data_IF_611571813851
#
_entry.id   IF_611571813851
#
_cell.length_a   1.000
_cell.length_b   1.000
_cell.length_c   1.000
_cell.angle_alpha   90.00
_cell.angle_beta   90.00
_cell.angle_gamma   90.00
#
_symmetry.space_group_name_H-M   'P 1'
#
loop_
_entity.id
_entity.type
_entity.pdbx_description
1 polymer ?
#
# COMPACT_ATOMS: atom_id res chain seq x y z
N UNK A 1 13.27 -15.24 4.50
CA UNK A 1 12.10 -15.12 3.31
C UNK A 1 11.53 -16.27 4.10
N UNK A 2 10.19 -16.58 4.26
CA UNK A 2 8.75 -17.41 4.35
C UNK A 2 9.04 -18.48 2.94
N UNK A 3 7.69 -19.33 3.54
CA UNK A 3 7.35 -20.40 3.07
C UNK A 3 6.14 -19.81 1.65
N UNK A 4 6.49 -20.57 0.20
CA UNK A 4 5.73 -19.81 -0.56
C UNK A 4 6.10 -18.36 -1.43
N UNK A 5 7.01 -17.54 -0.86
CA UNK A 5 7.20 -16.40 -0.62
C UNK A 5 7.75 -16.01 -2.36
N UNK A 6 7.72 -15.76 -3.28
CA UNK A 6 7.85 -15.40 -4.79
C UNK A 6 8.95 -14.13 -5.08
N UNK A 7 10.24 -14.90 -5.15
CA UNK A 7 10.65 -13.06 -5.84
C UNK A 7 11.29 -13.15 -7.26
N UNK A 8 10.35 -12.68 -8.53
CA UNK A 8 10.84 -12.47 -9.48
C UNK A 8 11.93 -11.59 -9.88
N UNK A 9 12.93 -12.27 -10.68
CA UNK A 9 13.67 -11.95 -11.37
C UNK A 9 13.86 -10.58 -11.88
N UNK A 10 14.93 -9.44 -11.74
CA UNK A 10 14.45 -8.49 -12.96
C UNK A 10 15.11 -8.49 -14.24
N UNK A 11 14.47 -7.62 -15.24
CA UNK A 11 14.75 -8.05 -16.26
C UNK A 11 16.16 -7.36 -17.03
N UNK A 12 16.09 -6.00 -16.76
CA UNK A 12 17.83 -5.38 -17.32
C UNK A 12 18.32 -5.35 -16.26
N UNK A 13 18.15 -4.94 -15.28
CA UNK A 13 18.42 -4.84 -13.86
C UNK A 13 18.06 -5.34 -12.96
N UNK A 14 18.71 -5.91 -11.57
CA UNK A 14 18.32 -6.98 -10.85
C UNK A 14 17.24 -6.72 -9.68
N UNK A 15 16.42 -7.39 -9.35
CA UNK A 15 15.38 -7.08 -8.01
C UNK A 15 16.48 -7.41 -6.68
N UNK A 16 16.07 -6.69 -5.91
CA UNK A 16 17.85 -6.41 -4.96
C UNK A 16 16.55 -6.35 -3.57
N UNK A 17 17.18 -7.50 -2.82
CA UNK A 17 16.53 -7.38 -1.30
C UNK A 17 18.56 -7.06 -0.37
N UNK A 18 17.77 -5.88 0.21
CA UNK A 18 18.64 -5.66 1.23
C UNK A 18 19.08 -6.49 2.35
N UNK A 19 20.13 -6.23 3.24
CA UNK A 19 20.41 -6.86 4.09
C UNK A 19 19.58 -6.93 5.54
N UNK A 20 18.71 -7.70 6.25
CA UNK A 20 18.51 -7.33 7.14
C UNK A 20 16.76 -7.53 7.17
N UNK A 21 16.16 -7.99 5.32
CA UNK A 21 14.79 -7.74 5.00
C UNK A 21 14.28 -9.35 5.64
N UNK A 22 13.00 -8.88 6.05
CA UNK A 22 12.35 -10.22 6.58
C UNK A 22 11.17 -10.20 6.50
N UNK A 23 10.70 -11.33 4.90
CA UNK A 23 9.81 -11.89 4.48
C UNK A 23 9.01 -13.00 5.00
N UNK A 24 7.65 -12.47 5.11
CA UNK A 24 7.12 -13.67 5.56
C UNK A 24 6.68 -14.41 4.46
N UNK A 25 5.42 -15.14 4.97
CA UNK A 25 4.83 -16.60 3.85
C UNK A 25 4.06 -15.81 2.79
N UNK A 26 3.91 -16.34 1.87
CA UNK A 26 3.09 -16.18 0.75
C UNK A 26 3.24 -14.41 0.19
N UNK A 27 4.42 -13.87 0.02
CA UNK A 27 4.45 -12.62 -0.44
C UNK A 27 5.18 -12.56 -2.26
N UNK A 28 4.31 -11.75 -2.73
CA UNK A 28 5.01 -11.93 -4.28
C UNK A 28 6.08 -10.44 -4.13
N UNK A 29 7.11 -10.53 -4.69
CA UNK A 29 7.81 -9.67 -4.49
C UNK A 29 7.95 -9.75 -6.51
N UNK A 30 7.49 -8.49 -7.10
CA UNK A 30 7.77 -8.31 -8.24
C UNK A 30 9.18 -8.06 -8.61
N UNK A 31 9.19 -8.03 -10.71
CA UNK A 31 10.50 -7.75 -10.92
C UNK A 31 10.58 -6.34 -10.82
N UNK A 32 12.67 -6.30 -11.10
CA UNK A 32 12.81 -4.89 -10.50
C UNK A 32 12.71 -3.79 -9.22
N UNK A 33 12.01 -4.89 -8.15
CA UNK A 33 11.61 -4.32 -7.03
C UNK A 33 12.89 -4.58 -5.85
N UNK A 34 12.79 -3.23 -5.33
CA UNK A 34 14.25 -2.54 -4.64
C UNK A 34 13.89 -2.71 -3.04
N UNK A 35 13.79 -3.50 -2.15
CA UNK A 35 13.57 -3.40 -0.43
C UNK A 35 14.60 -2.78 0.01
N UNK A 36 14.77 -1.86 0.42
CA UNK A 36 15.88 -0.90 1.94
C UNK A 36 15.91 -2.32 3.08
N UNK A 37 17.33 -1.87 3.41
CA UNK A 37 17.56 -3.16 4.61
C UNK A 37 16.77 -3.07 5.61
N UNK A 38 16.60 -3.81 6.72
CA UNK A 38 15.39 -4.21 7.61
C UNK A 38 14.30 -3.72 7.14
N UNK A 39 13.97 -3.77 6.82
CA UNK A 39 12.36 -3.64 6.27
C UNK A 39 11.77 -4.84 6.27
N UNK A 40 10.23 -5.18 6.84
CA UNK A 40 9.97 -6.52 7.29
C UNK A 40 8.62 -6.00 6.46
N UNK A 41 7.90 -7.40 6.20
CA UNK A 41 6.79 -7.32 5.41
C UNK A 41 6.05 -8.59 6.23
N UNK A 42 4.76 -8.44 6.44
CA UNK A 42 4.21 -9.18 6.95
C UNK A 42 3.66 -10.39 5.67
N UNK A 43 2.76 -11.55 6.05
CA UNK A 43 2.00 -12.70 5.24
C UNK A 43 1.04 -12.07 3.96
N UNK A 44 1.24 -12.52 2.93
CA UNK A 44 0.55 -12.09 1.67
C UNK A 44 0.72 -10.54 0.77
N UNK A 45 1.79 -10.04 1.17
CA UNK A 45 2.36 -8.67 1.08
C UNK A 45 2.04 -8.55 -0.81
N UNK A 46 1.85 -7.84 -1.80
CA UNK A 46 2.05 -8.09 -2.99
C UNK A 46 2.97 -6.62 -2.78
N UNK A 47 4.11 -6.67 -3.73
CA UNK A 47 4.92 -5.66 -4.10
C UNK A 47 4.91 -5.77 -5.62
N UNK A 48 4.62 -4.78 -6.92
CA UNK A 48 4.39 -4.62 -8.01
C UNK A 48 5.79 -4.45 -8.64
N UNK A 49 6.15 -4.33 -9.60
CA UNK A 49 7.45 -4.58 -10.41
C UNK A 49 7.69 -2.80 -10.30
N UNK A 50 9.52 -2.95 -10.31
CA UNK A 50 9.93 -1.44 -10.24
C UNK A 50 9.23 -0.78 -8.60
N UNK A 51 8.97 -1.26 -8.27
CA UNK A 51 8.83 -0.26 -7.03
C UNK A 51 9.88 -0.64 -5.95
N UNK A 52 10.15 0.28 -5.20
CA UNK A 52 11.26 1.00 -4.23
C UNK A 52 11.17 1.10 -2.96
N UNK A 53 11.21 0.18 -1.80
CA UNK A 53 10.84 0.34 -0.80
C UNK A 53 12.10 0.57 -0.01
N UNK A 54 12.18 1.52 0.84
CA UNK A 54 13.13 2.19 1.80
C UNK A 54 13.79 0.94 2.98
N UNK A 55 14.58 1.83 3.63
CA UNK A 55 14.64 0.86 4.65
C UNK A 55 14.08 1.05 5.70
N UNK A 56 14.16 -0.02 6.73
CA UNK A 56 13.26 0.08 7.91
C UNK A 56 11.81 0.68 7.89
N UNK A 57 11.07 -0.06 6.92
CA UNK A 57 9.79 -0.02 6.47
C UNK A 57 8.79 -1.68 7.30
N UNK A 58 7.55 -1.28 7.46
CA UNK A 58 7.17 -2.68 7.58
C UNK A 58 5.79 -2.20 6.89
N UNK A 59 5.42 -3.71 6.73
CA UNK A 59 3.90 -3.70 6.27
C UNK A 59 3.40 -4.76 6.18
N UNK A 60 2.36 -4.57 6.82
CA UNK A 60 1.20 -5.22 7.38
C UNK A 60 0.76 -6.32 6.30
N UNK A 61 -0.37 -7.53 7.19
CA UNK A 61 -0.47 -8.50 6.12
C UNK A 61 -1.58 -8.14 5.18
N UNK A 62 -1.60 -8.94 4.02
CA UNK A 62 -2.33 -8.44 2.72
C UNK A 62 -1.61 -7.52 2.13
N UNK A 63 -1.30 -6.54 2.06
CA UNK A 63 -0.98 -4.89 1.84
C UNK A 63 -0.19 -4.95 0.43
N UNK A 64 -1.12 -4.00 -0.21
CA UNK A 64 0.01 -4.12 -1.88
C UNK A 64 0.44 -3.13 -2.36
N UNK A 65 1.26 -2.77 -3.05
CA UNK A 65 2.12 -1.75 -2.92
C UNK A 65 2.32 -1.78 -4.66
N UNK A 66 1.68 -0.74 -5.48
CA UNK A 66 1.22 -0.97 -6.90
C UNK A 66 2.92 -0.10 -7.71
N UNK A 67 2.88 -0.87 -8.92
CA UNK A 67 4.29 -0.34 -9.58
C UNK A 67 4.84 0.74 -9.72
N UNK A 68 6.07 0.62 -9.78
CA UNK A 68 7.01 2.01 -9.69
C UNK A 68 6.58 2.98 -9.26
N UNK A 69 6.41 2.83 -8.06
CA UNK A 69 6.29 3.61 -6.70
C UNK A 69 7.54 3.70 -5.87
N UNK A 70 7.58 4.56 -5.02
CA UNK A 70 8.71 4.69 -4.16
C UNK A 70 8.05 5.04 -2.76
N UNK A 71 8.56 4.23 -1.59
CA UNK A 71 8.47 4.64 -0.12
C UNK A 71 9.56 4.53 0.42
N UNK A 72 9.56 6.03 0.92
CA UNK A 72 10.78 6.47 1.51
C UNK A 72 11.32 5.39 3.29
N UNK A 73 11.99 5.99 4.00
CA UNK A 73 12.69 5.40 4.75
C UNK A 73 11.85 5.23 6.09
N UNK A 74 11.23 4.35 7.24
CA UNK A 74 10.64 4.08 8.49
C UNK A 74 8.91 4.46 8.30
N UNK A 75 8.87 4.10 6.62
CA UNK A 75 7.45 3.99 6.59
C UNK A 75 6.75 2.59 6.88
N UNK A 76 5.34 2.84 7.93
CA UNK A 76 4.50 1.70 7.85
C UNK A 76 3.21 1.67 7.13
N UNK A 77 3.23 0.70 6.82
CA UNK A 77 1.79 0.00 5.86
C UNK A 77 1.49 -0.54 6.89
N UNK A 78 -0.33 0.06 7.17
CA UNK A 78 -1.33 -0.89 8.12
C UNK A 78 -1.72 -2.13 6.99
N UNK A 79 -2.30 -3.36 7.52
CA UNK A 79 -2.77 -4.17 6.85
C UNK A 79 -3.44 -4.33 5.93
N UNK A 80 -3.51 -4.75 4.88
CA UNK A 80 -4.88 -4.72 3.84
C UNK A 80 -4.78 -3.47 3.22
N UNK A 81 -3.95 -2.52 3.08
CA UNK A 81 -4.23 -1.11 2.83
C UNK A 81 -3.42 -1.37 1.23
N UNK A 82 -3.84 -0.64 0.13
CA UNK A 82 -3.29 -0.69 -1.05
C UNK A 82 -2.39 1.04 -1.20
N UNK A 83 -1.62 0.58 -1.51
CA UNK A 83 -0.73 2.07 -1.83
C UNK A 83 -0.72 2.34 -3.11
N UNK A 84 -0.95 3.05 -3.37
CA UNK A 84 -1.35 3.31 -5.00
C UNK A 84 -0.68 5.01 -5.22
N UNK A 85 0.04 5.30 -4.78
CA UNK A 85 1.40 6.63 -4.92
C UNK A 85 2.38 6.40 -4.25
N UNK A 86 3.45 7.12 -4.92
CA UNK A 86 4.60 7.52 -3.84
C UNK A 86 4.41 7.79 -2.59
N UNK A 87 5.09 7.91 -1.34
CA UNK A 87 4.95 8.25 0.15
C UNK A 87 6.81 8.41 0.34
N UNK A 88 7.21 10.07 0.21
CA UNK A 88 8.57 10.86 0.48
C UNK A 88 8.54 11.23 2.05
N UNK A 89 7.68 10.48 3.16
CA UNK A 89 7.85 11.17 4.37
C UNK A 89 8.01 10.12 5.66
N UNK A 90 8.70 9.80 6.09
CA UNK A 90 8.41 8.68 7.16
C UNK A 90 6.93 8.64 7.88
N UNK A 91 6.21 7.76 8.13
CA UNK A 91 4.81 7.42 9.19
C UNK A 91 4.10 6.49 8.33
N UNK A 92 2.51 6.15 9.42
CA UNK A 92 2.16 5.60 9.54
C UNK A 92 0.62 6.01 8.55
N UNK A 93 0.73 4.87 6.89
CA UNK A 93 -0.28 5.07 6.43
C UNK A 93 -1.16 3.97 6.24
N UNK A 94 -2.38 4.03 6.12
CA UNK A 94 -3.51 3.31 5.82
C UNK A 94 -4.31 3.79 4.94
N UNK A 95 -4.32 2.91 4.17
CA UNK A 95 -5.45 3.04 2.68
C UNK A 95 -6.80 1.59 2.79
N UNK A 96 -7.72 1.90 3.24
CA UNK A 96 -8.66 0.34 3.56
C UNK A 96 -9.92 1.40 4.16
N UNK A 97 -11.17 0.75 3.42
CA UNK A 97 -12.37 1.07 4.17
C UNK A 97 -12.80 0.35 5.63
N UNK A 98 -13.35 1.57 6.08
CA UNK A 98 -13.56 0.86 7.84
C UNK A 98 -14.40 -0.02 7.89
N UNK A 99 -14.67 -1.19 8.46
CA UNK A 99 -15.49 -2.31 9.06
C UNK A 99 -15.92 -2.04 9.31
N UNK A 100 -17.50 -1.90 8.99
CA UNK A 100 -18.90 -2.08 9.65
C UNK A 100 -19.74 -3.34 9.39
N UNK A 101 -20.92 -3.33 9.81
CA UNK A 101 -22.23 -3.98 9.66
C UNK A 101 -22.48 -3.87 8.52
N UNK A 102 -23.10 -5.13 7.18
CA UNK A 102 -23.33 -4.55 5.78
C UNK A 102 -23.76 -3.44 5.80
N UNK A 103 -25.18 -3.45 6.53
CA UNK A 103 -26.21 -2.61 6.30
C UNK A 103 -25.68 -0.91 5.90
N UNK A 104 -24.76 -0.81 7.11
CA UNK A 104 -23.98 0.23 7.51
C UNK A 104 -22.74 0.82 5.94
N UNK A 105 -22.42 -0.42 6.09
CA UNK A 105 -21.61 -0.51 4.86
C UNK A 105 -21.78 0.10 3.74
N UNK A 106 -22.78 -0.57 3.10
CA UNK A 106 -23.68 -0.32 1.97
C UNK A 106 -24.02 1.27 1.93
N UNK A 107 -24.62 1.76 3.00
CA UNK A 107 -25.22 3.17 2.69
C UNK A 107 -23.84 3.97 2.91
N UNK A 108 -22.81 3.62 3.52
CA UNK A 108 -21.56 4.35 3.08
C UNK A 108 -21.37 4.64 1.98
N UNK A 109 -21.11 3.45 1.48
CA UNK A 109 -20.41 2.86 -0.08
C UNK A 109 -21.35 4.09 -1.06
N UNK A 110 -22.07 4.10 -0.85
CA UNK A 110 -23.45 4.81 -1.75
C UNK A 110 -23.11 6.15 -1.75
N UNK A 111 -22.54 6.40 -0.12
CA UNK A 111 -22.70 8.15 0.01
C UNK A 111 -21.39 8.56 -0.63
N UNK A 112 -20.54 7.49 -0.33
CA UNK A 112 -18.96 7.76 -1.04
C UNK A 112 -19.00 8.12 -2.18
N UNK A 113 -19.72 7.65 -3.20
CA UNK A 113 -19.84 7.56 -4.89
C UNK A 113 -20.53 8.70 -5.20
N UNK A 114 -21.56 9.54 -4.15
CA UNK A 114 -21.87 10.94 -4.58
C UNK A 114 -21.32 11.61 -3.79
N UNK A 115 -19.96 11.68 -2.95
CA UNK A 115 -19.36 12.84 -2.45
C UNK A 115 -19.11 13.99 -3.40
N UNK A 116 -18.80 14.21 -4.58
CA UNK A 116 -18.89 15.33 -5.54
C UNK A 116 -19.81 15.56 -5.82
N UNK A 117 -21.31 15.11 -5.79
CA UNK A 117 -22.45 15.66 -5.97
C UNK A 117 -23.13 16.65 -4.19
N UNK A 118 -22.54 15.82 -3.52
CA UNK A 118 -22.88 16.96 -2.25
C UNK A 118 -21.61 18.12 -2.22
N UNK A 119 -20.88 17.70 -2.72
CA UNK A 119 -19.32 19.07 -2.47
C UNK A 119 -19.83 20.15 -3.30
N UNK A 120 -20.62 19.89 -4.81
CA UNK A 120 -21.10 21.06 -5.67
C UNK A 120 -22.74 21.67 -4.85
N UNK A 121 -23.27 20.57 -4.37
CA UNK A 121 -24.65 20.98 -3.71
C UNK A 121 -24.31 22.14 -2.22
N UNK A 122 -23.07 21.77 -1.52
CA UNK A 122 -22.47 22.00 -0.38
C UNK A 122 -22.16 23.96 -1.24
N UNK A 123 -21.51 23.94 -2.65
CA UNK A 123 -20.74 24.91 -2.57
C UNK A 123 -21.91 25.88 -3.49
N UNK A 124 -23.10 25.15 -4.10
CA UNK A 124 -24.72 26.00 -4.19
C UNK A 124 -24.99 26.86 -3.35
N UNK A 125 -25.34 26.33 -2.22
CA UNK A 125 -25.24 27.04 -0.61
C UNK A 125 -24.98 27.53 -0.06
N UNK A 126 -23.34 27.87 0.00
CA UNK A 126 -22.86 28.76 0.24
C UNK A 126 -22.49 30.16 -0.26
N UNK A 127 -22.63 29.90 -2.09
CA UNK A 127 -22.98 31.07 -2.73
C UNK A 127 -23.77 31.90 -2.36
N UNK A 128 -25.39 31.53 -2.34
CA UNK A 128 -26.26 31.89 -1.84
C UNK A 128 -26.19 32.64 -0.68
N UNK A 129 -25.69 32.86 0.01
CA UNK A 129 -25.47 33.27 1.47
C UNK A 129 -25.34 34.65 1.37
#
# INVERSE_FOLDING_TARGET
IGANTCIDRGALEDTVIEDGVKLDNLIQIGHNVRIGKHTAMAGCVGVAGSASIGAYCTVGGGAVVLGHLTLADHVHISAASVVMRSIHKAGNYTGIFPLDDNAAWEKNAVTLKQLHGLRERIRQIEQHK
#
